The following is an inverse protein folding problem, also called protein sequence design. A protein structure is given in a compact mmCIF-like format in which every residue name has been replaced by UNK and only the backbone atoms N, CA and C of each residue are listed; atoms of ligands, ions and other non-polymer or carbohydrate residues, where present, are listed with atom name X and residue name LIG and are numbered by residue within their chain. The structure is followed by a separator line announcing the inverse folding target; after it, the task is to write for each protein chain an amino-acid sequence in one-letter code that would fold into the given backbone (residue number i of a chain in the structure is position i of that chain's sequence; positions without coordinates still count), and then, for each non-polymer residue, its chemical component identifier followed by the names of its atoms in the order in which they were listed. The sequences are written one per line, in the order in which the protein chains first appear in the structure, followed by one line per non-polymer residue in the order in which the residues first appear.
data_IF_622885559447
#
_entry.id   IF_622885559447
#
_cell.length_a   1.000
_cell.length_b   1.000
_cell.length_c   1.000
_cell.angle_alpha   90.00
_cell.angle_beta   90.00
_cell.angle_gamma   90.00
#
_symmetry.space_group_name_H-M   'P 1'
#
loop_
_entity.id
_entity.type
_entity.pdbx_description
1 polymer ?
#
# COMPACT_ATOMS: atom_id res chain seq x y z
N UNK A 1 -9.04 -10.64 10.45
CA UNK A 1 -9.32 -11.56 9.53
C UNK A 1 -8.15 -11.56 8.59
N UNK A 2 -7.32 -12.81 8.83
CA UNK A 2 -6.27 -13.11 7.53
C UNK A 2 -7.02 -14.39 6.28
N UNK A 3 -6.74 -13.92 4.91
CA UNK A 3 -7.71 -15.06 4.69
C UNK A 3 -6.56 -15.81 3.57
N UNK A 4 -6.20 -16.80 3.92
CA UNK A 4 -5.38 -17.67 3.57
C UNK A 4 -4.06 -17.48 4.49
N UNK A 5 -3.40 -18.61 4.71
CA UNK A 5 -2.03 -18.82 4.98
C UNK A 5 -1.06 -19.86 4.64
N UNK A 6 -1.68 -20.38 3.24
CA UNK A 6 -1.02 -21.75 2.74
C UNK A 6 -0.98 -21.36 1.13
N UNK A 7 -1.05 -20.14 0.56
CA UNK A 7 -0.37 -19.47 -0.91
C UNK A 7 1.29 -19.90 -0.97
N UNK A 8 2.09 -20.29 -1.91
CA UNK A 8 3.08 -20.03 -1.81
C UNK A 8 3.52 -18.88 -2.03
N UNK A 9 4.24 -18.37 -1.06
CA UNK A 9 4.57 -17.27 -0.24
C UNK A 9 4.81 -17.39 0.28
N UNK A 10 6.10 -16.75 1.07
CA UNK A 10 6.96 -16.66 2.35
C UNK A 10 6.44 -17.00 3.44
N UNK A 11 5.72 -16.44 3.59
CA UNK A 11 4.56 -16.66 5.05
C UNK A 11 3.30 -17.02 5.05
N UNK A 12 2.62 -17.87 3.69
CA UNK A 12 1.57 -18.48 3.47
C UNK A 12 0.95 -17.51 2.83
N UNK A 13 0.61 -16.14 3.54
CA UNK A 13 -0.49 -14.91 3.05
C UNK A 13 0.03 -14.36 1.98
N UNK A 14 -1.10 -13.44 1.33
CA UNK A 14 -0.99 -12.90 0.39
C UNK A 14 -0.13 -11.58 0.01
N UNK A 15 0.74 -11.52 -1.00
CA UNK A 15 1.25 -10.86 -1.37
C UNK A 15 1.40 -9.81 -2.04
N UNK A 16 1.12 -8.07 -1.90
CA UNK A 16 0.63 -7.01 -2.78
C UNK A 16 1.91 -5.43 -2.53
N UNK A 17 1.43 -5.11 -3.40
CA UNK A 17 2.67 -3.91 -3.44
C UNK A 17 1.65 -2.62 -3.32
N UNK A 18 1.87 -2.49 -1.88
CA UNK A 18 1.13 -1.38 -1.09
C UNK A 18 1.72 -0.01 -1.47
N UNK A 19 1.45 1.03 -1.29
CA UNK A 19 1.71 2.15 -2.05
C UNK A 19 0.80 3.50 -0.55
N UNK A 20 2.64 4.31 -0.54
CA UNK A 20 1.31 5.47 0.53
C UNK A 20 1.07 6.34 -0.45
N UNK A 21 -0.33 7.06 0.06
CA UNK A 21 -1.75 7.60 -0.79
C UNK A 21 -1.08 8.94 -1.51
N UNK A 22 -0.29 9.41 -0.61
CA UNK A 22 0.84 10.51 -0.87
C UNK A 22 1.50 10.43 -2.30
N UNK A 23 2.26 9.39 -2.03
CA UNK A 23 3.20 9.16 -2.91
C UNK A 23 2.50 9.17 -4.23
N UNK A 24 1.68 8.25 -4.35
CA UNK A 24 0.54 7.90 -5.73
C UNK A 24 -0.18 9.08 -5.56
N UNK A 25 -0.79 10.34 -4.99
CA UNK A 25 -0.96 11.81 -5.55
C UNK A 25 0.60 12.46 -6.30
N UNK A 26 1.42 12.11 -5.71
CA UNK A 26 2.75 12.82 -6.22
C UNK A 26 3.04 12.30 -8.32
N UNK A 27 2.63 11.04 -7.70
CA UNK A 27 2.60 10.14 -9.57
C UNK A 27 1.86 10.85 -10.35
N UNK A 28 0.63 11.50 -9.57
CA UNK A 28 -0.28 11.63 -10.62
C UNK A 28 -0.03 12.74 -11.13
N UNK A 29 0.86 14.24 -10.51
CA UNK A 29 1.32 15.51 -10.60
C UNK A 29 2.44 15.45 -11.60
N UNK A 30 3.11 14.18 -11.63
CA UNK A 30 4.41 13.91 -12.51
C UNK A 30 3.58 13.16 -13.61
N UNK A 31 2.23 12.68 -14.20
CA UNK A 31 1.89 12.15 -14.93
C UNK A 31 1.42 13.40 -15.79
N UNK A 32 0.82 14.42 -14.99
CA UNK A 32 -0.15 15.58 -15.49
C UNK A 32 1.03 16.80 -16.66
N UNK A 33 2.43 16.86 -15.51
CA UNK A 33 3.43 17.44 -16.23
C UNK A 33 4.04 16.98 -17.35
N UNK A 34 3.92 15.48 -17.43
CA UNK A 34 4.29 14.45 -18.09
C UNK A 34 3.49 14.61 -19.73
N UNK A 35 2.13 14.86 -19.48
CA UNK A 35 0.74 14.50 -20.78
C UNK A 35 0.70 16.25 -21.25
N UNK A 36 1.02 17.37 -20.56
CA UNK A 36 1.05 18.47 -20.69
C UNK A 36 2.01 18.77 -22.16
N UNK A 37 3.42 17.96 -21.67
CA UNK A 37 4.36 17.91 -22.83
C UNK A 37 4.26 16.65 -24.16
N UNK A 38 3.59 15.69 -23.96
CA UNK A 38 3.53 14.93 -24.82
C UNK A 38 1.75 14.38 -25.68
N UNK A 39 2.27 13.52 -26.54
CA UNK A 39 0.47 13.36 -26.71
C UNK A 39 0.02 11.97 -26.96
N UNK A 40 -0.86 11.36 -27.28
CA UNK A 40 -1.12 9.95 -26.85
C UNK A 40 -1.81 9.31 -26.01
N UNK A 41 -1.33 8.09 -25.58
CA UNK A 41 -2.08 7.17 -24.37
C UNK A 41 -0.64 6.49 -23.86
N UNK A 42 -0.40 6.67 -22.49
CA UNK A 42 0.55 5.72 -22.23
C UNK A 42 -0.26 5.15 -21.02
N UNK A 43 -0.42 3.65 -20.72
CA UNK A 43 -0.40 2.80 -19.77
C UNK A 43 0.55 2.93 -18.93
N UNK A 44 0.76 3.10 -17.49
CA UNK A 44 1.87 3.60 -16.22
C UNK A 44 1.64 2.75 -15.01
N UNK A 45 2.25 2.01 -14.56
CA UNK A 45 1.80 1.42 -13.15
C UNK A 45 2.06 2.24 -12.56
N UNK A 46 1.96 2.69 -10.85
CA UNK A 46 1.96 3.28 -9.94
C UNK A 46 1.85 2.42 -9.21
N UNK A 47 3.58 2.32 -8.27
CA UNK A 47 3.30 0.78 -7.48
C UNK A 47 4.68 1.09 -6.85
N UNK A 48 5.25 0.76 -5.58
CA UNK A 48 7.23 0.45 -5.08
C UNK A 48 7.36 -0.43 -5.62
N UNK A 49 6.91 -1.26 -6.47
CA UNK A 49 7.39 -2.89 -6.89
C UNK A 49 8.06 -4.07 -6.25
N UNK A 50 7.80 -3.65 -4.90
CA UNK A 50 8.08 -4.09 -3.80
C UNK A 50 6.29 -5.02 -2.72
N UNK A 51 6.80 -6.37 -3.18
CA UNK A 51 5.54 -7.01 -2.16
C UNK A 51 5.83 -7.27 -0.52
N UNK A 52 4.97 -6.90 -0.19
CA UNK A 52 4.66 -7.05 1.56
C UNK A 52 3.35 -8.32 1.60
N UNK A 53 3.47 -9.05 2.44
CA UNK A 53 2.52 -10.23 2.60
C UNK A 53 1.81 -8.86 3.83
N UNK A 54 0.18 -10.11 3.96
CA UNK A 54 -0.86 -10.10 5.28
C UNK A 54 -0.19 -9.49 6.15
N UNK A 55 1.11 -10.63 6.71
CA UNK A 55 1.52 -10.50 7.97
C UNK A 55 2.65 -9.25 7.91
N UNK A 56 3.02 -8.77 6.80
CA UNK A 56 4.13 -7.55 7.06
C UNK A 56 3.19 -6.47 7.59
N UNK A 57 2.17 -6.31 6.80
CA UNK A 57 1.43 -5.49 7.05
C UNK A 57 0.80 -5.46 8.25
N UNK A 58 0.79 -6.20 8.82
CA UNK A 58 -0.18 -6.41 10.55
C UNK A 58 1.07 -6.12 11.14
N UNK A 59 2.15 -6.34 11.35
CA UNK A 59 3.39 -6.51 11.92
C UNK A 59 4.10 -4.80 12.31
N UNK A 60 3.90 -4.23 11.01
CA UNK A 60 4.39 -3.07 10.88
C UNK A 60 3.45 -1.89 11.26
N UNK A 61 2.01 -2.29 11.25
CA UNK A 61 0.80 -1.74 12.04
C UNK A 61 0.76 -1.91 13.43
N UNK A 62 0.81 -3.12 14.42
CA UNK A 62 1.65 -3.40 15.50
C UNK A 62 2.76 -1.92 15.70
N UNK A 63 3.94 -2.42 15.00
CA UNK A 63 4.91 -1.06 15.15
C UNK A 63 4.36 -0.04 15.25
N UNK A 64 3.68 0.83 14.35
CA UNK A 64 3.03 2.15 14.33
C UNK A 64 2.22 2.23 15.75
N UNK A 65 1.41 1.44 16.03
CA UNK A 65 0.19 1.97 16.68
C UNK A 65 0.59 1.74 18.29
N UNK A 66 1.71 0.63 18.55
CA UNK A 66 2.86 0.16 19.88
C UNK A 66 1.80 -0.73 20.55
N UNK A 67 0.72 -1.65 19.56
CA UNK A 67 -0.17 -2.61 20.44
C UNK A 67 -0.02 -3.99 19.20
N UNK A 68 -0.16 -5.24 19.92
CA UNK A 68 -0.90 -6.41 19.38
C UNK A 68 -1.81 -6.18 18.99
N UNK A 69 -1.99 -6.42 17.61
CA UNK A 69 -3.34 -6.51 16.84
C UNK A 69 -3.69 -8.25 16.79
N UNK A 70 -4.91 -8.66 17.35
CA UNK A 70 -5.85 -9.85 17.17
C UNK A 70 -5.55 -10.04 15.65
N UNK A 71 -5.19 -11.11 15.40
CA UNK A 71 -5.74 -12.05 13.98
C UNK A 71 -6.59 -13.21 14.18
N UNK A 72 -7.36 -13.66 12.81
CA UNK A 72 -7.82 -15.07 12.99
C UNK A 72 -7.51 -15.40 11.69
N UNK A 73 -6.85 -16.55 11.42
CA UNK A 73 -6.51 -17.00 9.66
C UNK A 73 -8.08 -17.97 9.57
N UNK A 74 -8.94 -17.51 8.26
CA UNK A 74 -9.75 -18.02 7.43
C UNK A 74 -9.57 -18.68 6.40
N UNK A 75 -10.50 -19.48 5.68
CA UNK A 75 -10.16 -19.71 4.47
C UNK A 75 -9.98 -18.51 3.59
N UNK A 76 -9.64 -19.14 2.48
CA UNK A 76 -9.12 -17.68 1.45
C UNK A 76 -10.31 -17.12 0.85
N UNK A 77 -10.47 -15.88 0.52
CA UNK A 77 -11.37 -15.61 0.03
C UNK A 77 -11.42 -15.96 -1.85
N UNK A 78 -12.50 -16.44 -2.42
CA UNK A 78 -12.64 -16.44 -3.89
C UNK A 78 -11.98 -15.39 -4.34
N UNK A 79 -11.26 -15.54 -5.75
CA UNK A 79 -11.04 -14.63 -6.46
C UNK A 79 -9.09 -13.77 -6.06
N UNK A 80 -8.50 -14.16 -4.58
CA UNK A 80 -7.48 -13.81 -4.34
C UNK A 80 -6.74 -14.11 -5.15
N UNK A 81 -5.29 -13.74 -5.57
CA UNK A 81 -4.44 -14.76 -6.41
C UNK A 81 -2.92 -14.08 -4.94
N UNK A 82 -2.20 -15.25 -4.97
CA UNK A 82 -1.27 -15.08 -4.14
C UNK A 82 -0.15 -14.08 -4.10
N UNK A 83 -0.11 -13.64 -5.13
CA UNK A 83 1.24 -12.28 -5.45
C UNK A 83 0.61 -11.48 -6.19
N UNK A 84 0.43 -9.85 -5.98
CA UNK A 84 0.30 -9.14 -7.07
C UNK A 84 1.46 -7.84 -6.58
N UNK A 85 2.22 -7.61 -7.46
CA UNK A 85 3.15 -6.22 -7.38
C UNK A 85 3.42 -5.56 -8.67
N UNK A 86 3.97 -4.64 -8.88
CA UNK A 86 3.95 -3.69 -10.10
C UNK A 86 5.33 -3.37 -10.38
N UNK A 87 5.74 -3.14 -11.93
CA UNK A 87 6.81 -2.98 -12.26
C UNK A 87 6.57 -1.48 -12.58
N UNK A 88 7.27 -0.82 -11.86
CA UNK A 88 7.20 0.72 -11.93
C UNK A 88 8.41 1.69 -12.65
N UNK A 89 9.38 0.67 -13.54
CA UNK A 89 10.70 1.44 -14.08
C UNK A 89 9.88 2.22 -15.15
N UNK A 90 8.36 2.02 -16.10
CA UNK A 90 8.22 2.64 -16.82
C UNK A 90 8.10 4.20 -16.34
N UNK A 91 7.23 4.42 -14.98
CA UNK A 91 7.08 5.54 -14.07
C UNK A 91 8.29 6.02 -13.78
N UNK A 92 9.50 5.42 -13.33
CA UNK A 92 10.35 6.19 -13.20
C UNK A 92 11.35 6.63 -14.73
N UNK A 93 11.62 6.28 -15.49
CA UNK A 93 11.97 6.22 -16.86
C UNK A 93 11.19 7.33 -17.33
N UNK A 94 9.92 7.45 -17.73
CA UNK A 94 8.78 8.67 -18.30
C UNK A 94 8.45 9.75 -17.06
N UNK A 95 8.16 9.59 -15.86
CA UNK A 95 7.36 10.53 -14.76
C UNK A 95 8.72 10.69 -14.14
N UNK A 96 9.89 10.11 -14.13
CA UNK A 96 10.93 10.87 -13.05
C UNK A 96 10.91 10.61 -11.75
N UNK A 97 9.20 9.66 -11.35
CA UNK A 97 8.82 9.31 -10.56
C UNK A 97 8.78 7.99 -9.63
N UNK A 98 9.25 7.83 -8.31
CA UNK A 98 9.32 6.89 -7.49
C UNK A 98 8.78 6.66 -6.50
N UNK A 99 7.94 5.59 -5.77
CA UNK A 99 7.40 5.55 -4.58
C UNK A 99 8.55 5.88 -3.03
N UNK A 100 8.44 6.78 -2.15
CA UNK A 100 9.73 7.05 -1.77
C UNK A 100 9.37 6.27 -0.25
N UNK A 101 7.63 6.77 0.56
CA UNK A 101 7.18 5.97 1.79
C UNK A 101 7.29 4.62 2.10
N UNK A 102 8.19 4.08 3.06
CA UNK A 102 7.70 2.36 3.48
C UNK A 102 6.68 1.96 4.02
N UNK A 103 6.29 0.45 4.23
CA UNK A 103 5.58 0.15 4.74
C UNK A 103 5.07 0.54 6.09
N UNK A 104 6.33 1.34 6.71
CA UNK A 104 5.87 1.64 8.59
C UNK A 104 5.64 2.83 8.39
N UNK A 105 5.88 3.76 7.29
CA UNK A 105 5.15 5.07 7.48
C UNK A 105 3.74 4.79 6.29
N UNK A 106 3.76 4.24 5.98
CA UNK A 106 2.13 4.01 5.24
C UNK A 106 1.52 3.89 6.64
N UNK A 107 1.67 2.57 7.02
CA UNK A 107 0.96 1.99 8.64
C UNK A 107 1.00 3.33 9.77
N UNK A 108 2.28 4.39 10.00
CA UNK A 108 2.10 5.27 11.13
C UNK A 108 0.65 6.58 10.28
N UNK A 109 0.96 6.95 9.42
CA UNK A 109 0.79 7.95 8.74
C UNK A 109 -1.28 7.59 9.00
N UNK A 110 -1.44 6.37 8.72
CA UNK A 110 -3.04 5.92 8.56
C UNK A 110 -3.25 5.54 10.04
N UNK A 111 -2.35 5.14 10.76
CA UNK A 111 -2.92 4.88 12.62
C UNK A 111 -2.96 6.58 13.53
N UNK A 112 -2.21 7.70 12.67
CA UNK A 112 -1.99 8.98 13.08
C UNK A 112 -3.47 9.34 12.57
N UNK A 113 -3.72 9.49 11.37
CA UNK A 113 -5.36 10.02 10.37
C UNK A 113 -6.38 9.74 11.53
N UNK A 114 -6.58 8.11 11.83
CA UNK A 114 -7.54 7.42 12.55
C UNK A 114 -7.62 7.72 13.94
N UNK A 115 -6.08 8.12 14.91
CA UNK A 115 -6.31 8.73 16.32
C UNK A 115 -6.87 10.13 16.09
N UNK A 116 -6.61 11.11 14.85
CA UNK A 116 -6.82 12.48 15.11
C UNK A 116 -8.55 12.42 15.26
N UNK A 117 -9.13 11.54 13.79
CA UNK A 117 -10.66 11.17 13.70
C UNK A 117 -11.48 10.98 15.17
N UNK A 118 -10.94 9.98 15.94
CA UNK A 118 -11.61 9.75 16.86
C UNK A 118 -11.62 10.70 17.76
N UNK A 119 -10.40 11.21 18.02
CA UNK A 119 -9.91 12.59 19.16
C UNK A 119 -11.66 13.70 19.25
N UNK A 120 -11.71 13.84 17.17
CA UNK A 120 -12.25 15.05 16.99
C UNK A 120 -13.78 14.37 17.42
N UNK A 121 -14.18 13.35 16.82
CA UNK A 121 -15.45 12.53 16.89
C UNK A 121 -15.59 12.67 18.63
N UNK A 122 -14.94 12.15 19.52
CA UNK A 122 -15.05 12.67 20.96
C UNK A 122 -15.22 13.83 21.26
N UNK A 123 -14.64 14.73 20.77
CA UNK A 123 -14.68 16.22 21.21
C UNK A 123 -15.96 16.75 20.76
N UNK A 124 -17.03 16.48 19.77
CA UNK A 124 -18.08 16.83 19.15
C UNK A 124 -19.32 16.11 19.83
N UNK A 125 -19.09 14.95 20.98
CA UNK A 125 -19.35 14.65 22.13
C UNK A 125 -20.00 15.50 23.46
#
# INVERSE_FOLDING_TARGET
RVFGNDYDTPDGTGVRDYIHVADLAKGHVRALEYAAQHKGFDAINLGTGKGASVLDVLHAYEAACGKTLPYEIVPRRDGDIAVSFADSAKAKALLGWEAQSDLLTMCRDSWHYMTVQAELEAADC
#
